data_IF_702758926860
#
_entry.id   IF_702758926860
#
_cell.length_a   1.000
_cell.length_b   1.000
_cell.length_c   1.000
_cell.angle_alpha   90.00
_cell.angle_beta   90.00
_cell.angle_gamma   90.00
#
_symmetry.space_group_name_H-M   'P 1'
#
loop_
_entity.id
_entity.type
_entity.pdbx_description
1 polymer ?
#
# COMPACT_ATOMS: atom_id res chain seq x y z
N UNK A 1 31.86 29.64 3.34
CA UNK A 1 31.63 28.07 3.03
C UNK A 1 30.15 27.73 2.25
N UNK A 2 29.68 27.48 1.47
CA UNK A 2 28.53 27.04 1.25
C UNK A 2 27.66 26.08 1.03
N UNK A 3 26.53 26.61 1.62
CA UNK A 3 25.38 25.27 2.23
C UNK A 3 24.82 24.53 0.68
N UNK A 4 24.71 23.28 0.87
CA UNK A 4 24.37 22.24 -0.32
C UNK A 4 23.04 22.02 0.00
N UNK A 5 21.90 22.08 -0.93
CA UNK A 5 20.91 21.77 -0.70
C UNK A 5 20.43 20.78 -0.91
N UNK A 6 20.20 19.78 -0.06
CA UNK A 6 20.03 18.49 0.02
C UNK A 6 18.53 18.25 -0.06
N UNK A 7 17.88 19.25 -0.61
CA UNK A 7 15.85 19.30 -0.60
C UNK A 7 15.70 19.03 -2.03
N UNK A 8 16.55 18.58 -3.14
CA UNK A 8 16.23 18.27 -4.51
C UNK A 8 15.73 16.52 -4.21
N UNK A 9 15.07 16.68 -3.40
CA UNK A 9 14.40 14.93 -3.82
C UNK A 9 13.59 14.97 -5.13
N UNK A 10 14.52 13.99 -6.24
CA UNK A 10 13.52 13.16 -7.27
C UNK A 10 12.19 13.32 -6.85
N UNK A 11 10.88 14.26 -7.14
CA UNK A 11 9.93 14.57 -7.04
C UNK A 11 9.19 13.08 -6.17
N UNK A 12 9.06 12.93 -4.94
CA UNK A 12 8.87 11.57 -4.01
C UNK A 12 8.02 10.61 -5.22
N UNK A 13 7.74 9.57 -5.57
CA UNK A 13 6.93 8.73 -6.38
C UNK A 13 5.48 9.10 -6.12
N UNK A 14 4.70 9.86 -5.12
CA UNK A 14 3.87 10.38 -4.18
C UNK A 14 3.16 11.10 -5.71
N UNK A 15 4.12 11.91 -6.55
CA UNK A 15 3.20 12.86 -7.40
C UNK A 15 2.62 12.30 -8.97
N UNK A 16 3.39 10.85 -8.88
CA UNK A 16 2.52 10.23 -10.15
C UNK A 16 1.25 9.87 -10.05
N UNK A 17 0.12 10.83 -10.69
CA UNK A 17 -1.05 10.70 -10.47
C UNK A 17 -1.90 10.00 -10.08
N UNK A 18 -1.66 8.40 -10.16
CA UNK A 18 -2.53 7.13 -10.05
C UNK A 18 -2.64 6.83 -8.73
N UNK A 19 -3.45 6.52 -8.18
CA UNK A 19 -4.16 5.70 -6.85
C UNK A 19 -2.94 4.48 -7.04
N UNK A 20 -2.78 3.69 -6.04
CA UNK A 20 -1.74 3.07 -5.77
C UNK A 20 -1.23 2.61 -4.51
N UNK A 21 -0.84 1.17 -4.41
CA UNK A 21 -0.44 0.47 -3.36
C UNK A 21 0.54 -0.27 -3.51
N UNK A 22 1.71 0.30 -3.10
CA UNK A 22 3.18 -0.64 -2.88
C UNK A 22 3.34 -1.15 -2.00
N UNK A 23 3.98 -2.75 -2.06
CA UNK A 23 4.03 -3.37 -1.32
C UNK A 23 5.60 -3.85 -1.70
N UNK A 24 6.36 -3.82 -0.45
CA UNK A 24 7.72 -4.45 -0.25
C UNK A 24 7.84 -5.59 0.99
N UNK A 25 8.71 -6.48 0.57
CA UNK A 25 9.04 -7.57 1.35
C UNK A 25 9.98 -6.89 2.12
N UNK A 26 10.17 -6.23 3.85
CA UNK A 26 10.40 -6.14 4.92
C UNK A 26 11.21 -7.58 5.37
N UNK A 27 12.40 -6.82 6.15
CA UNK A 27 13.92 -8.04 6.66
C UNK A 27 13.30 -9.31 7.47
N UNK A 28 11.68 -8.49 8.22
CA UNK A 28 10.90 -9.37 9.14
C UNK A 28 9.99 -10.63 7.89
N UNK A 29 10.07 -10.69 6.48
CA UNK A 29 9.67 -11.37 5.64
C UNK A 29 7.83 -10.55 5.55
N UNK A 30 7.51 -9.68 6.19
CA UNK A 30 6.26 -9.63 6.24
C UNK A 30 6.00 -8.68 4.81
N UNK A 31 5.14 -7.99 4.66
CA UNK A 31 4.45 -7.15 3.46
C UNK A 31 4.24 -5.64 4.33
N UNK A 32 5.34 -4.91 3.75
CA UNK A 32 5.36 -3.55 4.37
C UNK A 32 4.88 -2.51 3.03
N UNK A 33 3.83 -2.60 3.64
CA UNK A 33 2.34 -1.52 2.57
C UNK A 33 2.43 0.00 2.34
N UNK A 34 2.18 0.77 1.77
CA UNK A 34 2.04 1.85 1.55
C UNK A 34 1.22 2.72 0.19
N UNK A 35 -0.28 3.12 0.40
CA UNK A 35 -1.17 3.43 0.00
C UNK A 35 -0.94 4.86 -0.55
N UNK A 36 -1.07 5.46 -1.58
CA UNK A 36 -1.51 7.02 -1.89
C UNK A 36 -2.36 7.60 -1.02
N UNK A 37 -2.56 9.15 -0.95
CA UNK A 37 -3.02 9.83 -0.18
C UNK A 37 -4.52 9.79 -0.34
N UNK A 38 -5.17 9.23 -1.85
CA UNK A 38 -6.65 9.30 -2.01
C UNK A 38 -7.26 8.07 -1.76
N UNK A 39 -6.34 6.79 -1.05
CA UNK A 39 -6.92 6.03 -0.46
C UNK A 39 -6.90 6.48 1.80
N UNK A 40 -6.26 6.83 1.52
CA UNK A 40 -5.95 7.32 3.07
C UNK A 40 -7.01 7.90 3.78
N UNK A 41 -7.53 8.75 3.21
CA UNK A 41 -8.86 9.62 3.50
C UNK A 41 -8.50 10.36 5.14
N UNK A 42 -8.93 10.14 6.02
CA UNK A 42 -8.76 10.57 7.29
C UNK A 42 -9.19 9.81 8.59
N UNK A 43 -8.93 8.12 8.40
CA UNK A 43 -9.35 7.13 8.71
C UNK A 43 -8.14 6.53 9.42
N UNK A 44 -8.26 6.21 10.20
CA UNK A 44 -6.79 5.05 11.20
C UNK A 44 -6.47 4.02 10.91
N UNK A 45 -8.17 3.11 10.39
CA UNK A 45 -7.66 1.60 9.61
C UNK A 45 -8.06 1.90 8.52
N UNK A 46 -7.27 0.25 8.05
CA UNK A 46 -7.56 -0.11 6.92
C UNK A 46 -7.95 -1.57 6.12
N UNK A 47 -8.80 -1.83 5.85
CA UNK A 47 -9.34 -3.60 5.61
C UNK A 47 -8.53 -3.71 4.43
N UNK A 48 -7.64 -4.88 4.11
CA UNK A 48 -7.02 -5.41 2.98
C UNK A 48 -7.24 -6.80 3.05
N UNK A 49 -7.82 -6.67 2.02
CA UNK A 49 -8.40 -8.17 1.47
C UNK A 49 -7.81 -9.12 -0.42
N UNK A 50 -7.48 -10.21 -0.09
CA UNK A 50 -6.77 -10.65 -1.34
C UNK A 50 -7.66 -12.11 -1.16
N UNK A 51 -7.66 -11.81 -2.82
CA UNK A 51 -8.20 -12.66 -3.85
C UNK A 51 -7.16 -13.33 -4.85
N UNK A 52 -6.51 -14.95 -4.06
CA UNK A 52 -5.54 -15.44 -5.23
C UNK A 52 -6.19 -16.23 -6.30
N UNK A 53 -7.54 -16.73 -6.23
CA UNK A 53 -7.57 -17.37 -7.52
C UNK A 53 -7.69 -16.20 -8.53
N UNK A 54 -8.26 -15.09 -8.57
CA UNK A 54 -8.45 -13.69 -9.85
C UNK A 54 -7.63 -12.85 -10.00
N UNK A 55 -6.26 -13.16 -8.65
CA UNK A 55 -5.27 -12.11 -8.50
C UNK A 55 -5.57 -10.54 -8.16
N UNK A 56 -6.73 -10.47 -7.25
CA UNK A 56 -6.92 -9.35 -7.13
C UNK A 56 -6.75 -9.08 -5.68
N UNK A 57 -6.60 -7.36 -5.24
CA UNK A 57 -6.78 -6.58 -3.90
C UNK A 57 -7.68 -5.92 -3.84
N UNK A 58 -8.17 -5.97 -2.35
CA UNK A 58 -9.57 -4.76 -2.94
C UNK A 58 -8.92 -4.22 -1.20
N UNK A 59 -9.03 -2.79 -0.90
CA UNK A 59 -8.64 -1.86 0.25
C UNK A 59 -9.75 -0.80 0.26
N UNK A 60 -10.58 -1.25 1.97
CA UNK A 60 -11.07 -0.60 2.04
C UNK A 60 -10.90 0.50 3.45
N UNK A 61 -11.01 1.55 3.66
CA UNK A 61 -11.09 2.03 5.01
C UNK A 61 -12.16 1.82 5.73
N UNK A 62 -11.73 1.66 7.60
CA UNK A 62 -12.67 1.81 8.36
C UNK A 62 -12.72 2.51 9.74
N UNK A 63 -13.52 2.47 10.50
CA UNK A 63 -12.80 2.61 12.19
C UNK A 63 -12.62 1.83 12.99
N UNK A 64 -12.80 0.72 12.43
CA UNK A 64 -12.91 -0.46 13.31
C UNK A 64 -11.59 -1.01 13.55
N UNK A 65 -11.14 -0.54 14.84
CA UNK A 65 -9.78 -1.80 14.98
C UNK A 65 -10.03 -3.11 14.95
N UNK A 66 -11.10 -3.56 15.26
CA UNK A 66 -10.79 -5.18 15.65
C UNK A 66 -10.70 -5.68 14.12
N UNK A 67 -11.67 -4.83 12.92
CA UNK A 67 -10.99 -5.86 11.76
C UNK A 67 -10.33 -4.68 10.82
N UNK A 68 -10.05 -3.78 11.24
CA UNK A 68 -8.83 -2.94 10.29
C UNK A 68 -7.08 -3.18 11.22
N UNK A 69 -6.21 -3.04 10.16
CA UNK A 69 -4.86 -2.96 10.17
C UNK A 69 -4.72 -1.47 10.05
N UNK A 70 -3.97 -0.76 11.53
CA UNK A 70 -3.78 0.71 11.93
C UNK A 70 -2.63 0.82 10.41
N UNK A 71 -3.24 2.10 10.25
CA UNK A 71 -3.01 3.17 8.82
C UNK A 71 -1.91 4.09 10.01
N UNK A 72 -0.93 4.23 9.76
CA UNK A 72 0.08 5.22 10.36
C UNK A 72 0.74 5.87 8.90
N UNK A 73 0.29 7.24 8.68
CA UNK A 73 0.75 7.68 7.31
C UNK A 73 0.71 7.77 5.67
N UNK A 74 -0.13 6.52 5.82
CA UNK A 74 -0.04 5.76 4.28
C UNK A 74 0.11 4.52 4.63
N UNK A 75 1.13 4.08 5.31
CA UNK A 75 1.72 2.89 6.20
C UNK A 75 1.35 1.93 6.53
N UNK A 76 1.10 0.79 6.16
CA UNK A 76 0.30 -0.25 7.11
C UNK A 76 1.23 -2.11 6.64
N UNK A 77 1.29 -2.78 7.73
CA UNK A 77 1.85 -3.78 7.52
C UNK A 77 1.05 -5.37 7.62
N UNK A 78 1.25 -5.78 6.66
CA UNK A 78 0.44 -6.99 6.20
C UNK A 78 1.35 -8.66 6.49
N UNK A 79 0.87 -9.35 6.86
CA UNK A 79 1.48 -10.36 7.46
C UNK A 79 2.67 -11.04 6.53
N UNK A 80 3.67 -12.06 6.33
CA UNK A 80 4.41 -12.85 5.69
C UNK A 80 3.77 -14.13 4.62
N UNK A 81 2.43 -14.25 5.13
CA UNK A 81 1.98 -14.88 3.79
C UNK A 81 1.26 -14.34 2.58
N UNK A 82 0.42 -13.05 3.17
CA UNK A 82 0.37 -11.81 2.44
C UNK A 82 1.26 -11.37 1.61
N UNK A 83 2.52 -11.34 2.19
CA UNK A 83 3.78 -11.01 0.58
C UNK A 83 4.25 -11.74 0.06
N UNK A 84 4.13 -13.17 0.49
CA UNK A 84 4.25 -14.70 -0.15
C UNK A 84 3.63 -14.12 -1.19
N UNK A 85 2.09 -14.60 -1.73
CA UNK A 85 1.08 -14.56 -2.26
C UNK A 85 1.15 -13.80 -3.37
N UNK A 86 1.45 -12.37 -2.96
CA UNK A 86 1.77 -11.66 -3.94
C UNK A 86 3.29 -10.87 -4.67
N UNK A 87 4.65 -10.87 -3.75
CA UNK A 87 5.73 -10.73 -4.02
C UNK A 87 6.34 -12.13 -4.54
N UNK A 88 7.04 -12.24 -5.50
CA UNK A 88 7.80 -13.14 -6.02
C UNK A 88 9.13 -13.73 -5.51
N UNK A 89 9.16 -14.49 -5.41
CA UNK A 89 10.48 -15.01 -4.11
C UNK A 89 12.12 -14.11 -4.52
N UNK A 90 12.11 -13.84 -5.63
CA UNK A 90 13.09 -12.74 -6.03
C UNK A 90 12.79 -11.36 -6.24
N UNK A 91 11.69 -11.30 -5.93
CA UNK A 91 11.19 -9.58 -6.25
C UNK A 91 10.77 -8.84 -4.74
N UNK A 92 12.06 -8.03 -4.46
CA UNK A 92 11.82 -6.82 -3.03
C UNK A 92 10.50 -6.31 -3.11
N UNK A 93 9.97 -5.38 -4.41
CA UNK A 93 8.59 -4.85 -4.00
C UNK A 93 7.62 -4.48 -5.35
N UNK A 94 6.94 -4.19 -5.42
CA UNK A 94 5.65 -3.60 -6.48
C UNK A 94 4.88 -2.85 -6.07
N UNK A 95 4.45 -2.31 -7.46
CA UNK A 95 3.33 -0.95 -7.04
C UNK A 95 1.99 -1.51 -7.86
N UNK A 96 0.77 -1.59 -7.85
CA UNK A 96 -0.49 -2.05 -7.82
C UNK A 96 -1.09 -1.20 -8.17
N UNK A 97 -1.80 -0.82 -9.32
CA UNK A 97 -2.29 0.09 -9.32
C UNK A 97 -4.08 0.26 -8.89
N UNK A 98 -4.60 1.04 -7.92
CA UNK A 98 -5.60 1.05 -7.53
C UNK A 98 -6.71 2.12 -7.98
N UNK A 99 -7.76 1.77 -8.75
CA UNK A 99 -9.46 2.20 -9.05
C UNK A 99 -10.47 1.74 -7.76
N UNK A 100 -10.84 3.31 -7.94
CA UNK A 100 -12.20 3.18 -6.97
C UNK A 100 -13.43 2.52 -7.38
N UNK A 101 -13.80 1.79 -6.50
CA UNK A 101 -15.47 1.34 -7.20
C UNK A 101 -16.14 2.01 -6.64
N UNK A 102 -17.80 1.76 -7.00
CA UNK A 102 -18.94 2.57 -6.28
C UNK A 102 -19.12 1.87 -4.76
N UNK A 103 -18.39 0.85 -4.59
CA UNK A 103 -18.59 -0.04 -3.23
C UNK A 103 -17.89 0.57 -2.15
N UNK A 104 -17.03 1.86 -2.71
CA UNK A 104 -16.44 2.14 -1.66
C UNK A 104 -15.23 1.59 -1.58
N UNK A 105 -14.82 0.70 -1.84
CA UNK A 105 -13.58 -0.25 -2.42
C UNK A 105 -12.55 0.26 -3.14
N UNK A 106 -11.44 -0.22 -3.06
CA UNK A 106 -9.90 0.10 -4.00
C UNK A 106 -9.86 -1.36 -4.52
N UNK A 107 -9.71 -1.47 -5.77
CA UNK A 107 -9.78 -2.11 -6.21
C UNK A 107 -8.05 -2.52 -6.76
N UNK A 108 -7.48 -3.61 -6.91
CA UNK A 108 -6.03 -3.42 -8.08
C UNK A 108 -6.07 -4.74 -7.99
N UNK A 109 -5.25 -5.02 -9.55
CA UNK A 109 -4.31 -6.76 -9.94
C UNK A 109 -3.27 -6.76 -9.81
N UNK A 110 -2.54 -8.06 -9.65
CA UNK A 110 -1.32 -8.16 -9.18
C UNK A 110 -0.50 -9.63 -10.34
#
# INVERSE_FOLDING_TARGET
MAFISMTRQKAPYRYASKTRLSIRRTDSGSAGCYVTVAVRGKQEFIIAELDSEIRKIRLKLTDSYEEGVRLSSGTFTLPARFCREILPDDVRSITIILEKSDDEWWYGSY
#
